data_IF_628482329009
#
_entry.id   IF_628482329009
#
_cell.length_a   1.000
_cell.length_b   1.000
_cell.length_c   1.000
_cell.angle_alpha   90.00
_cell.angle_beta   90.00
_cell.angle_gamma   90.00
#
_symmetry.space_group_name_H-M   'P 1'
#
loop_
_entity.id
_entity.type
_entity.pdbx_description
1 polymer ?
#
# COMPACT_ATOMS: atom_id res chain seq x y z
N UNK A 1 18.96 17.68 -4.84
CA UNK A 1 18.31 16.55 -5.68
C UNK A 1 17.84 15.32 -5.15
N UNK A 2 15.77 15.76 -5.47
CA UNK A 2 14.72 15.19 -4.86
C UNK A 2 14.96 13.32 -5.14
N UNK A 3 15.35 12.91 -6.40
CA UNK A 3 15.71 11.97 -6.88
C UNK A 3 17.45 10.58 -6.33
N UNK A 4 17.73 10.76 -4.83
CA UNK A 4 18.52 10.26 -4.72
C UNK A 4 18.21 9.22 -4.13
N UNK A 5 17.00 8.76 -3.70
CA UNK A 5 16.25 8.08 -3.03
C UNK A 5 15.52 6.85 -4.07
N UNK A 6 16.82 5.77 -4.02
CA UNK A 6 16.46 4.57 -5.42
C UNK A 6 15.05 4.17 -4.47
N UNK A 7 14.41 3.81 -4.88
CA UNK A 7 13.40 2.69 -3.89
C UNK A 7 14.10 0.85 -4.34
N UNK A 8 13.87 0.45 -3.03
CA UNK A 8 14.57 -0.64 -2.94
C UNK A 8 14.32 -2.32 -4.10
N UNK A 9 13.00 -1.37 -4.50
CA UNK A 9 12.63 -2.14 -5.71
C UNK A 9 13.35 -2.23 -7.15
N UNK A 10 13.94 -0.70 -7.25
CA UNK A 10 15.48 -0.65 -8.58
C UNK A 10 16.49 -1.38 -8.20
N UNK A 11 16.05 -2.51 -9.75
CA UNK A 11 17.81 -3.00 -9.72
C UNK A 11 18.53 -2.56 -11.13
N UNK A 12 19.43 -3.22 -11.06
CA UNK A 12 20.27 -2.82 -12.27
C UNK A 12 19.59 -3.35 -13.54
N UNK A 13 18.55 -4.12 -13.41
CA UNK A 13 17.84 -4.75 -14.47
C UNK A 13 16.13 -4.02 -14.53
N UNK A 14 16.18 -3.44 -13.00
CA UNK A 14 14.80 -2.46 -13.43
C UNK A 14 15.44 -0.80 -13.03
N UNK A 15 16.08 -0.48 -13.53
CA UNK A 15 16.79 0.97 -12.91
C UNK A 15 15.41 1.77 -13.35
N UNK A 16 14.53 1.45 -13.63
CA UNK A 16 13.34 2.86 -13.59
C UNK A 16 13.03 2.51 -12.25
N UNK A 17 12.37 1.20 -12.02
CA UNK A 17 11.71 0.99 -10.64
C UNK A 17 10.11 0.99 -10.35
N UNK A 18 9.09 1.25 -9.64
CA UNK A 18 7.87 1.52 -9.32
C UNK A 18 8.01 2.97 -9.06
N UNK A 19 6.30 3.69 -9.54
CA UNK A 19 6.04 5.09 -9.33
C UNK A 19 6.30 5.70 -7.50
N UNK A 20 5.99 4.38 -6.56
CA UNK A 20 6.74 4.72 -5.24
C UNK A 20 5.42 5.58 -5.29
N UNK A 21 6.01 6.82 -4.26
CA UNK A 21 5.09 8.26 -3.74
C UNK A 21 4.28 8.67 -5.15
N UNK A 22 5.15 8.86 -6.08
CA UNK A 22 4.73 9.53 -6.97
C UNK A 22 3.22 8.65 -7.54
N UNK A 23 3.32 7.32 -7.50
CA UNK A 23 1.94 6.96 -7.38
C UNK A 23 0.76 6.55 -6.28
N UNK A 24 1.59 7.20 -4.79
CA UNK A 24 0.51 7.48 -4.41
C UNK A 24 -0.31 8.97 -4.22
N UNK A 25 0.39 9.62 -5.18
CA UNK A 25 -0.37 11.15 -5.80
C UNK A 25 -1.21 10.61 -6.02
N UNK A 26 -0.78 9.73 -7.53
CA UNK A 26 -1.99 9.44 -8.50
C UNK A 26 -2.81 8.71 -8.25
N UNK A 27 -2.83 8.28 -7.16
CA UNK A 27 -3.97 8.02 -6.32
C UNK A 27 -5.24 8.50 -5.32
N UNK A 28 -4.17 9.83 -5.15
CA UNK A 28 -4.63 10.62 -4.87
C UNK A 28 -5.69 11.90 -5.46
N UNK A 29 -4.97 12.26 -6.96
CA UNK A 29 -5.66 12.75 -8.07
C UNK A 29 -6.66 12.45 -8.73
N UNK A 30 -6.48 10.67 -8.98
CA UNK A 30 -7.47 9.87 -9.69
C UNK A 30 -8.06 8.37 -9.25
N UNK A 31 -8.16 8.38 -7.87
CA UNK A 31 -8.78 7.50 -6.59
C UNK A 31 -9.77 5.94 -7.92
N UNK A 32 -9.37 6.71 -8.98
CA UNK A 32 -10.75 5.42 -9.71
C UNK A 32 -9.37 4.10 -10.03
N UNK A 33 -8.39 4.84 -10.42
CA UNK A 33 -7.46 4.07 -10.52
C UNK A 33 -6.91 2.94 -9.46
N UNK A 34 -7.66 3.14 -8.54
CA UNK A 34 -7.03 2.16 -7.18
C UNK A 34 -7.83 1.18 -6.42
N UNK A 35 -7.83 0.35 -6.85
CA UNK A 35 -8.84 -0.87 -5.88
C UNK A 35 -8.64 -1.16 -4.77
N UNK A 36 -9.51 -0.56 -3.53
CA UNK A 36 -9.18 -0.97 -2.23
C UNK A 36 -10.77 -1.37 -1.64
N UNK A 37 -9.77 -1.93 -0.59
CA UNK A 37 -10.82 -3.12 0.66
C UNK A 37 -11.38 -2.17 2.20
N UNK A 38 -11.90 -2.13 2.55
CA UNK A 38 -11.60 -1.63 3.89
C UNK A 38 -11.62 -2.92 5.04
N UNK A 39 -10.51 -2.79 5.50
CA UNK A 39 -9.53 -3.80 6.14
C UNK A 39 -9.14 -3.48 7.69
N UNK A 40 -9.54 -4.33 8.86
CA UNK A 40 -8.55 -4.27 9.94
C UNK A 40 -7.09 -4.19 9.91
N UNK A 41 -6.67 -3.04 10.50
CA UNK A 41 -4.53 -3.04 9.97
C UNK A 41 -4.42 -2.78 11.55
N UNK A 42 -3.45 -3.46 11.89
CA UNK A 42 -2.50 -2.99 13.04
C UNK A 42 -0.91 -3.12 12.69
N UNK A 43 0.01 -2.08 13.17
CA UNK A 43 1.51 -2.57 13.14
C UNK A 43 2.13 -3.91 13.80
N UNK A 44 2.89 -4.60 13.68
CA UNK A 44 3.34 -5.29 14.84
C UNK A 44 4.74 -4.25 15.31
N UNK A 45 4.28 -3.94 16.50
CA UNK A 45 5.63 -3.51 17.49
C UNK A 45 6.47 -3.83 18.08
N UNK A 46 6.40 -5.37 18.02
CA UNK A 46 7.19 -6.40 18.88
C UNK A 46 8.73 -6.56 18.56
N UNK A 47 9.73 -6.48 19.19
CA UNK A 47 10.65 -6.48 19.13
C UNK A 47 11.13 -7.79 17.88
N UNK A 48 11.99 -7.68 17.08
CA UNK A 48 12.06 -8.87 15.95
C UNK A 48 12.04 -8.66 14.52
N UNK A 49 12.28 -9.57 13.50
CA UNK A 49 12.65 -9.14 12.35
C UNK A 49 10.82 -8.65 11.61
N UNK A 50 10.00 -9.00 12.62
CA UNK A 50 8.63 -8.49 11.72
C UNK A 50 8.27 -6.92 12.66
N UNK A 51 9.19 -6.92 13.14
CA UNK A 51 8.97 -5.00 13.61
C UNK A 51 8.90 -4.15 12.65
N UNK A 52 7.21 -3.21 12.50
CA UNK A 52 7.09 -2.25 11.70
C UNK A 52 6.48 -2.84 10.44
N UNK A 53 6.07 -4.01 10.40
CA UNK A 53 4.74 -4.10 9.59
C UNK A 53 4.13 -4.35 9.27
N UNK A 54 3.34 -3.82 8.49
CA UNK A 54 1.54 -3.75 8.63
C UNK A 54 1.10 -4.97 8.75
N UNK A 55 0.33 -5.14 9.42
CA UNK A 55 -0.27 -6.33 9.04
C UNK A 55 -2.19 -6.32 8.59
N UNK A 56 -2.41 -6.48 7.68
CA UNK A 56 -3.88 -6.35 7.32
C UNK A 56 -4.40 -7.78 7.50
N UNK A 57 -5.55 -7.94 8.35
CA UNK A 57 -6.51 -8.94 8.28
C UNK A 57 -7.27 -9.34 7.00
N UNK A 58 -7.27 -10.08 6.34
CA UNK A 58 -7.90 -10.24 4.83
C UNK A 58 -8.63 -11.82 5.04
N UNK A 59 -8.83 -11.96 6.12
CA UNK A 59 -9.09 -13.36 6.68
C UNK A 59 -11.12 -13.27 6.48
N UNK A 60 -11.52 -14.42 5.67
CA UNK A 60 -12.93 -14.17 5.39
C UNK A 60 -13.81 -14.56 6.62
N UNK A 61 -13.67 -15.28 7.72
CA UNK A 61 -14.05 -15.86 8.82
C UNK A 61 -13.21 -15.46 10.12
N UNK A 62 -14.38 -14.93 11.12
CA UNK A 62 -13.81 -14.39 12.50
C UNK A 62 -12.81 -15.68 12.93
N UNK A 63 -11.51 -15.17 13.66
CA UNK A 63 -10.96 -16.32 14.59
C UNK A 63 -11.33 -16.48 16.14
N UNK A 64 -10.39 -16.91 17.02
CA UNK A 64 -11.03 -17.89 18.19
C UNK A 64 -11.24 -16.48 19.26
N UNK A 65 -10.27 -15.25 19.06
CA UNK A 65 -10.38 -14.34 19.98
C UNK A 65 -11.69 -13.38 19.32
N UNK A 66 -12.00 -13.22 18.42
CA UNK A 66 -13.29 -12.63 17.84
C UNK A 66 -14.63 -13.18 18.18
N UNK A 67 -14.83 -14.90 18.55
CA UNK A 67 -15.52 -15.77 18.90
C UNK A 67 -15.88 -15.73 20.39
N UNK A 68 -14.86 -15.39 20.89
CA UNK A 68 -14.77 -14.96 22.60
C UNK A 68 -14.78 -14.07 23.05
N UNK A 69 -14.82 -13.20 22.11
CA UNK A 69 -15.28 -11.28 22.81
C UNK A 69 -14.02 -10.96 23.11
N UNK A 70 -12.81 -11.69 22.84
CA UNK A 70 -10.69 -11.00 23.34
C UNK A 70 -10.26 -10.78 22.19
N UNK A 71 -11.30 -10.40 21.07
CA UNK A 71 -10.56 -9.42 19.82
C UNK A 71 -10.10 -8.37 20.56
N UNK A 72 -8.84 -7.73 20.19
CA UNK A 72 -8.27 -6.44 19.72
C UNK A 72 -9.49 -5.41 19.20
N UNK A 73 -9.78 -4.16 19.43
CA UNK A 73 -10.25 -3.87 18.30
C UNK A 73 -9.00 -3.21 17.69
N UNK A 74 -9.15 -2.59 16.08
CA UNK A 74 -8.64 -2.91 15.21
C UNK A 74 -9.12 -1.24 14.17
N UNK A 75 -7.98 -0.33 14.02
CA UNK A 75 -8.96 0.65 12.78
C UNK A 75 -9.26 -0.21 11.71
N UNK A 76 -10.24 0.15 11.41
CA UNK A 76 -10.55 0.20 10.26
C UNK A 76 -9.89 1.16 8.84
N UNK A 77 -9.33 0.32 7.45
CA UNK A 77 -8.00 1.15 6.81
C UNK A 77 -8.63 0.43 5.50
N UNK A 78 -8.72 2.11 4.32
CA UNK A 78 -8.50 0.97 3.06
C UNK A 78 -7.97 1.23 2.17
N UNK A 79 -7.06 -0.38 2.42
CA UNK A 79 -6.08 -0.80 1.76
C UNK A 79 -6.24 -0.99 0.48
N UNK A 80 -4.94 -0.59 -0.34
CA UNK A 80 -4.58 -0.88 -1.63
C UNK A 80 -4.35 -2.56 -2.47
N UNK A 81 -5.30 -3.02 -2.81
CA UNK A 81 -5.08 -4.07 -3.33
C UNK A 81 -4.77 -4.70 -4.74
N UNK A 82 -5.17 -3.64 -5.75
CA UNK A 82 -5.08 -3.46 -7.14
C UNK A 82 -4.77 -2.13 -7.62
N UNK A 83 -4.05 -1.82 -8.91
CA UNK A 83 -3.71 -0.78 -9.19
C UNK A 83 -3.84 -0.67 -10.70
N UNK A 84 -4.55 0.04 -11.41
CA UNK A 84 -4.76 0.43 -13.16
C UNK A 84 -3.80 1.01 -13.29
N UNK A 85 -2.57 0.60 -13.65
CA UNK A 85 -1.15 0.94 -14.37
C UNK A 85 -1.43 1.49 -15.28
N UNK A 86 -1.92 1.67 -16.36
CA UNK A 86 -1.92 2.17 -17.24
C UNK A 86 -2.65 3.48 -17.31
N UNK A 87 -3.66 3.21 -16.09
CA UNK A 87 -4.21 4.93 -16.06
C UNK A 87 -3.00 5.70 -15.21
N UNK A 88 -2.36 5.20 -14.35
CA UNK A 88 -1.42 6.04 -13.39
C UNK A 88 0.07 6.10 -13.80
N UNK A 89 0.32 5.72 -15.09
CA UNK A 89 1.14 5.75 -16.26
C UNK A 89 0.93 7.19 -17.00
N UNK A 90 -0.19 6.69 -17.64
CA UNK A 90 -0.91 7.91 -18.18
C UNK A 90 -0.86 9.16 -17.56
N UNK A 91 -1.43 9.23 -16.53
CA UNK A 91 -1.58 10.39 -15.28
C UNK A 91 -0.06 11.18 -15.18
N UNK A 92 0.80 10.66 -15.13
CA UNK A 92 1.79 10.65 -14.75
C UNK A 92 2.76 11.31 -15.40
N UNK A 93 2.90 10.89 -16.74
CA UNK A 93 3.23 11.06 -17.40
C UNK A 93 3.04 12.45 -18.34
N UNK A 94 1.76 12.75 -18.41
CA UNK A 94 0.47 13.52 -18.79
C UNK A 94 0.88 14.78 -18.18
N UNK A 95 1.25 14.66 -16.38
CA UNK A 95 1.54 15.46 -15.67
C UNK A 95 2.67 16.12 -15.79
N UNK A 96 4.02 15.38 -15.79
CA UNK A 96 5.50 15.57 -16.05
C UNK A 96 5.71 16.28 -17.16
N UNK A 97 5.51 15.89 -18.36
CA UNK A 97 6.02 16.02 -19.73
C UNK A 97 4.78 17.46 -20.52
N UNK A 98 3.77 17.52 -19.69
CA UNK A 98 3.23 18.82 -20.30
C UNK A 98 2.48 18.40 -21.05
#
# INVERSE_FOLDING_TARGET
RLLAHRDPVTSEEDPAGGLGDAGAVCAVADPAGLTTQRLPVEVNLAPGPARGQTVVDRRPRPGEAELHGEAREQPLVDVALDIDVERYVKLYLATVEG
#
